data_IF_344898652949
#
_entry.id   IF_344898652949
#
_cell.length_a   1.000
_cell.length_b   1.000
_cell.length_c   1.000
_cell.angle_alpha   90.00
_cell.angle_beta   90.00
_cell.angle_gamma   90.00
#
_symmetry.space_group_name_H-M   'P 1'
#
loop_
_entity.id
_entity.type
_entity.pdbx_description
1 polymer ?
#
# COMPACT_ATOMS: atom_id res chain seq x y z
N UNK A 1 57.22 -21.78 -32.52
CA UNK A 1 56.20 -22.54 -30.84
C UNK A 1 54.87 -21.43 -31.19
N UNK A 2 53.90 -22.33 -31.04
CA UNK A 2 52.54 -22.25 -30.34
C UNK A 2 51.72 -21.39 -30.79
N UNK A 3 50.43 -21.31 -30.75
CA UNK A 3 49.42 -20.45 -30.98
C UNK A 3 48.75 -19.89 -29.97
N UNK A 4 47.82 -18.89 -30.21
CA UNK A 4 46.49 -18.97 -29.37
C UNK A 4 46.40 -17.67 -30.09
N UNK A 5 45.12 -17.35 -30.80
CA UNK A 5 43.35 -16.66 -31.37
C UNK A 5 42.99 -16.45 -29.30
N UNK A 6 42.29 -15.15 -28.56
CA UNK A 6 40.70 -15.67 -28.20
C UNK A 6 40.44 -13.72 -28.01
N UNK A 7 39.43 -13.44 -29.08
CA UNK A 7 37.95 -13.26 -29.05
C UNK A 7 37.97 -12.28 -27.99
N UNK A 8 37.30 -11.06 -28.53
CA UNK A 8 36.17 -9.93 -27.88
C UNK A 8 35.34 -10.49 -26.65
N UNK A 9 35.26 -9.93 -26.08
CA UNK A 9 34.16 -9.16 -24.85
C UNK A 9 33.49 -7.70 -24.80
N UNK A 10 32.79 -7.86 -25.92
CA UNK A 10 31.84 -6.17 -25.83
C UNK A 10 31.24 -6.54 -24.31
N UNK A 11 31.78 -5.85 -23.16
CA UNK A 11 30.26 -5.22 -22.31
C UNK A 11 28.95 -4.71 -22.72
N UNK A 12 28.16 -5.41 -23.16
CA UNK A 12 26.71 -5.52 -22.88
C UNK A 12 26.31 -5.24 -21.67
N UNK A 13 26.39 -3.92 -21.36
CA UNK A 13 25.82 -3.70 -19.68
C UNK A 13 24.29 -3.45 -20.06
N UNK A 14 23.87 -4.66 -19.69
CA UNK A 14 22.33 -4.99 -19.03
C UNK A 14 21.47 -4.28 -18.72
N UNK A 15 21.47 -2.64 -18.83
CA UNK A 15 20.10 -2.06 -18.97
C UNK A 15 19.15 -3.09 -18.32
N UNK A 16 18.30 -2.99 -17.23
CA UNK A 16 17.03 -4.10 -16.78
C UNK A 16 15.90 -3.13 -18.31
N UNK A 17 15.79 -3.71 -19.11
CA UNK A 17 14.72 -3.47 -19.86
C UNK A 17 13.26 -3.46 -18.73
N UNK A 18 12.70 -2.50 -18.84
CA UNK A 18 11.15 -2.47 -18.46
C UNK A 18 10.50 -3.81 -18.98
N UNK A 19 10.57 -5.29 -17.79
CA UNK A 19 9.81 -5.87 -18.81
C UNK A 19 8.76 -5.73 -19.07
N UNK A 20 8.05 -5.84 -20.51
CA UNK A 20 6.66 -5.88 -21.18
C UNK A 20 6.24 -7.08 -20.54
N UNK A 21 5.20 -7.05 -19.45
CA UNK A 21 4.04 -7.56 -19.09
C UNK A 21 3.90 -9.04 -19.50
N UNK A 22 4.46 -10.06 -19.55
CA UNK A 22 4.16 -10.99 -20.24
C UNK A 22 2.52 -12.04 -20.86
N UNK A 23 2.19 -11.60 -21.61
CA UNK A 23 0.38 -12.18 -21.27
C UNK A 23 0.46 -13.72 -20.82
N UNK A 24 1.07 -14.24 -19.68
CA UNK A 24 1.17 -15.48 -18.94
C UNK A 24 1.39 -15.39 -17.74
N UNK A 25 1.94 -14.08 -16.93
CA UNK A 25 1.64 -13.29 -15.76
C UNK A 25 0.60 -13.46 -15.14
N UNK A 26 0.58 -13.96 -13.68
CA UNK A 26 -0.51 -14.13 -12.54
C UNK A 26 0.36 -13.31 -10.93
N UNK A 27 -1.36 -12.70 -11.11
CA UNK A 27 -1.22 -11.76 -9.75
C UNK A 27 -1.83 -12.24 -8.75
N UNK A 28 -1.27 -12.61 -7.49
CA UNK A 28 -1.52 -13.19 -6.62
C UNK A 28 -1.65 -12.56 -5.18
N UNK A 29 -2.59 -12.58 -4.94
CA UNK A 29 -3.02 -11.55 -4.00
C UNK A 29 -3.62 -12.14 -2.52
N UNK A 30 -2.73 -12.15 -1.56
CA UNK A 30 -3.11 -13.24 -0.16
C UNK A 30 -3.46 -12.07 1.01
N UNK A 31 -4.48 -12.17 1.86
CA UNK A 31 -4.76 -11.24 2.77
C UNK A 31 -5.08 -12.04 4.12
N UNK A 32 -4.50 -11.77 4.46
CA UNK A 32 -4.92 -12.30 6.51
C UNK A 32 -5.82 -10.83 7.49
N UNK A 33 -6.95 -10.81 7.68
CA UNK A 33 -7.53 -10.01 8.93
C UNK A 33 -7.34 -10.61 10.32
N UNK A 34 -7.19 -9.15 10.90
CA UNK A 34 -7.41 -9.28 12.34
C UNK A 34 -8.27 -8.49 12.96
N UNK A 35 -8.57 -7.90 14.51
CA UNK A 35 -9.06 -7.13 14.73
C UNK A 35 -9.08 -5.92 14.54
N UNK A 36 -10.32 -5.01 14.78
CA UNK A 36 -9.91 -3.91 14.45
C UNK A 36 -9.79 -3.02 13.31
N UNK A 37 -9.75 -4.13 12.47
CA UNK A 37 -9.63 -3.52 10.81
C UNK A 37 -8.13 -4.18 10.57
N UNK A 38 -7.49 -4.41 11.07
CA UNK A 38 -5.96 -4.95 10.83
C UNK A 38 -6.25 -5.86 10.02
N UNK A 39 -5.14 -5.84 9.15
CA UNK A 39 -4.64 -6.68 7.95
C UNK A 39 -3.43 -6.99 7.36
N UNK A 40 -3.13 -7.44 6.62
CA UNK A 40 -1.90 -7.86 5.87
C UNK A 40 -2.28 -8.13 4.91
N UNK A 41 -1.46 -7.40 3.51
CA UNK A 41 -1.88 -8.53 2.08
C UNK A 41 -0.88 -8.90 1.77
N UNK A 42 -0.61 -9.93 0.89
CA UNK A 42 0.85 -10.09 0.32
C UNK A 42 0.39 -10.09 -1.68
N UNK A 43 1.00 -9.38 -2.11
CA UNK A 43 1.00 -9.79 -3.42
C UNK A 43 1.88 -10.37 -4.23
N UNK A 44 1.83 -11.63 -4.58
CA UNK A 44 3.26 -11.77 -5.32
C UNK A 44 2.60 -11.71 -6.93
N UNK A 45 3.70 -11.40 -7.60
CA UNK A 45 3.59 -11.67 -8.87
C UNK A 45 4.68 -13.01 -9.79
N UNK A 46 3.70 -13.95 -10.32
CA UNK A 46 4.03 -15.02 -10.27
C UNK A 46 4.01 -15.49 -12.40
N UNK A 47 5.07 -16.19 -12.55
CA UNK A 47 5.10 -16.30 -14.02
C UNK A 47 4.69 -17.42 -14.28
N UNK A 48 4.94 -17.73 -15.81
CA UNK A 48 4.04 -19.05 -16.85
C UNK A 48 4.22 -20.30 -15.52
N UNK A 49 5.72 -20.38 -15.69
CA UNK A 49 5.95 -21.95 -14.51
C UNK A 49 5.95 -21.70 -13.51
N UNK A 50 5.28 -20.68 -12.92
CA UNK A 50 5.08 -20.72 -11.31
C UNK A 50 5.76 -19.86 -10.38
N UNK A 51 7.49 -19.49 -10.89
CA UNK A 51 7.69 -18.62 -9.93
C UNK A 51 7.71 -17.67 -9.38
N UNK A 52 8.12 -16.89 -8.47
CA UNK A 52 7.56 -15.94 -8.03
C UNK A 52 8.56 -15.12 -7.91
N UNK A 53 8.44 -14.08 -9.03
CA UNK A 53 9.55 -13.06 -9.36
C UNK A 53 9.56 -11.71 -8.61
N UNK A 54 8.44 -11.31 -8.06
CA UNK A 54 8.01 -9.87 -7.30
C UNK A 54 7.34 -10.10 -6.19
N UNK A 55 7.37 -9.61 -4.87
CA UNK A 55 6.37 -9.42 -3.73
C UNK A 55 6.00 -8.05 -3.30
N UNK A 56 5.39 -7.55 -2.90
CA UNK A 56 4.94 -6.55 -2.08
C UNK A 56 4.03 -6.57 -1.02
N UNK A 57 4.48 -6.42 0.27
CA UNK A 57 3.93 -6.65 1.52
C UNK A 57 3.03 -5.22 1.76
N UNK A 58 1.81 -5.71 2.29
CA UNK A 58 1.11 -4.62 2.66
C UNK A 58 0.54 -4.46 4.29
N UNK A 59 0.84 -3.61 5.51
CA UNK A 59 0.25 -3.81 6.72
C UNK A 59 -0.93 -2.28 7.27
N UNK A 60 -2.27 -3.05 6.98
CA UNK A 60 -2.85 -1.77 8.02
C UNK A 60 -2.88 -1.96 8.92
N UNK A 61 -2.72 -0.90 9.98
CA UNK A 61 -2.77 -1.69 11.61
C UNK A 61 -4.05 -1.52 12.03
N UNK A 62 -4.46 -1.89 13.51
CA UNK A 62 -5.42 -1.83 13.92
C UNK A 62 -6.02 -0.56 14.26
N UNK A 63 -7.21 0.00 14.42
CA UNK A 63 -7.63 1.41 14.80
C UNK A 63 -7.74 0.95 16.12
N UNK A 64 -7.24 2.09 16.25
CA UNK A 64 -7.53 2.29 18.32
C UNK A 64 -8.94 2.46 18.13
N UNK A 65 -8.97 4.15 17.67
CA UNK A 65 -10.09 5.11 17.61
C UNK A 65 -10.47 5.95 16.44
N UNK A 66 -11.59 6.61 16.10
CA UNK A 66 -11.96 7.15 15.20
C UNK A 66 -12.65 8.39 15.68
N UNK A 67 -12.83 9.58 15.17
CA UNK A 67 -13.69 10.73 15.17
C UNK A 67 -14.71 10.57 14.34
N UNK A 68 -16.01 11.33 14.93
CA UNK A 68 -17.10 10.80 13.34
C UNK A 68 -17.08 12.02 12.69
N UNK A 69 -16.73 11.85 11.45
CA UNK A 69 -16.94 12.45 10.33
C UNK A 69 -17.44 13.96 10.32
N UNK A 70 -17.15 14.99 9.77
CA UNK A 70 -17.68 16.26 9.67
C UNK A 70 -18.77 16.11 8.67
N UNK A 71 -18.37 15.49 7.75
CA UNK A 71 -19.39 14.98 6.48
C UNK A 71 -19.82 13.58 6.36
N UNK A 72 -21.23 13.59 6.13
CA UNK A 72 -21.25 11.83 6.28
C UNK A 72 -21.01 11.29 5.06
N UNK A 73 -20.83 11.74 3.78
CA UNK A 73 -19.94 11.66 2.74
C UNK A 73 -18.46 10.72 3.23
N UNK A 74 -17.93 11.61 4.02
CA UNK A 74 -16.60 11.05 4.23
C UNK A 74 -16.24 10.13 4.70
N UNK A 75 -15.17 9.22 4.79
CA UNK A 75 -14.87 8.04 5.51
C UNK A 75 -13.66 9.01 6.10
N UNK A 76 -13.24 8.17 7.34
CA UNK A 76 -11.85 7.73 8.63
C UNK A 76 -10.71 7.73 7.75
N UNK A 77 -9.25 8.42 7.41
CA UNK A 77 -8.38 8.64 6.91
C UNK A 77 -7.80 6.64 7.45
N UNK A 78 -7.59 6.17 6.33
CA UNK A 78 -6.76 5.20 6.01
C UNK A 78 -5.22 5.45 6.48
N UNK A 79 -4.71 4.17 6.98
CA UNK A 79 -3.00 3.97 7.05
C UNK A 79 -2.82 2.78 6.41
N UNK A 80 -2.11 2.46 5.70
CA UNK A 80 -1.22 1.35 5.01
C UNK A 80 0.26 1.64 4.99
N UNK A 81 1.00 0.68 5.51
CA UNK A 81 2.33 0.52 5.76
C UNK A 81 2.77 -0.29 5.24
N UNK A 82 4.02 -0.27 4.05
CA UNK A 82 4.65 -1.03 3.09
C UNK A 82 5.95 -1.58 3.61
N UNK A 83 6.07 -2.66 2.97
CA UNK A 83 7.02 -3.41 3.49
C UNK A 83 8.03 -4.03 1.92
N UNK A 84 9.17 -4.01 1.93
CA UNK A 84 10.15 -4.53 0.83
C UNK A 84 11.13 -5.86 2.03
N UNK A 85 11.65 -6.66 0.62
CA UNK A 85 12.22 -7.35 0.92
C UNK A 85 12.17 -8.61 2.24
N UNK A 86 10.85 -8.90 2.01
CA UNK A 86 10.17 -9.70 3.24
C UNK A 86 10.57 -11.20 2.52
N UNK A 87 10.69 -12.04 3.48
CA UNK A 87 10.68 -13.36 3.59
C UNK A 87 10.01 -14.79 4.48
N UNK A 88 10.01 -15.27 4.63
CA UNK A 88 9.19 -16.94 5.39
C UNK A 88 9.40 -16.39 6.93
N UNK A 89 10.39 -15.92 7.53
CA UNK A 89 10.76 -15.66 8.63
C UNK A 89 9.90 -13.81 9.20
N UNK A 90 10.53 -13.00 8.12
CA UNK A 90 10.34 -11.81 8.67
C UNK A 90 9.91 -11.03 7.66
N UNK A 91 8.73 -9.81 8.07
CA UNK A 91 8.23 -8.86 7.42
C UNK A 91 9.22 -8.03 6.25
N UNK A 92 10.66 -7.78 6.81
CA UNK A 92 11.22 -7.38 5.78
C UNK A 92 11.33 -5.45 5.90
N UNK A 93 12.00 -5.03 5.59
CA UNK A 93 11.83 -3.67 6.23
C UNK A 93 11.11 -2.61 5.24
N UNK A 94 10.63 -1.88 6.40
CA UNK A 94 9.51 -0.63 6.02
C UNK A 94 10.28 0.35 5.04
N UNK A 95 9.23 0.47 3.83
CA UNK A 95 10.11 0.99 2.71
C UNK A 95 8.82 2.31 1.88
N UNK A 96 7.18 2.23 2.52
CA UNK A 96 6.76 3.38 2.77
C UNK A 96 5.52 3.20 4.26
N UNK A 97 4.59 4.18 3.87
CA UNK A 97 3.56 4.87 4.65
C UNK A 97 2.47 5.58 3.94
N UNK A 98 1.26 5.08 3.50
CA UNK A 98 -0.06 6.08 2.70
C UNK A 98 -0.93 6.24 3.62
N UNK A 99 -1.03 7.23 4.10
CA UNK A 99 -2.30 7.55 4.46
C UNK A 99 -3.11 8.12 3.33
N UNK A 100 -4.69 7.39 3.77
CA UNK A 100 -5.48 7.25 2.45
C UNK A 100 -6.88 8.07 3.17
N UNK A 101 -7.68 8.20 2.05
CA UNK A 101 -9.36 8.61 2.36
C UNK A 101 -10.05 8.60 1.26
N UNK A 102 -11.02 7.96 1.51
CA UNK A 102 -12.42 7.90 0.90
C UNK A 102 -13.53 8.79 0.92
N UNK A 103 -14.19 9.38 0.01
CA UNK A 103 -15.79 10.01 0.20
C UNK A 103 -16.79 9.20 -1.24
N UNK A 104 -18.02 9.01 -0.51
CA UNK A 104 -19.03 8.44 -1.00
C UNK A 104 -20.64 9.02 -1.16
N UNK A 105 -20.70 9.15 -2.62
CA UNK A 105 -21.75 10.16 -2.29
C UNK A 105 -21.71 11.58 -2.49
N UNK A 106 -20.08 12.16 -1.97
CA UNK A 106 -19.68 13.35 -1.81
C UNK A 106 -20.17 14.47 -3.16
N UNK A 107 -20.11 15.94 -2.80
CA UNK A 107 -19.89 16.45 -4.12
C UNK A 107 -18.68 16.30 -4.90
N UNK A 108 -18.81 16.95 -6.37
CA UNK A 108 -16.93 17.34 -6.82
C UNK A 108 -16.70 18.01 -6.33
N UNK A 109 -14.92 17.41 -5.83
CA UNK A 109 -14.20 18.24 -5.23
C UNK A 109 -14.71 17.77 -3.12
N UNK A 110 -15.08 17.06 -2.59
CA UNK A 110 -14.98 16.54 -1.57
C UNK A 110 -14.08 16.54 -0.63
N UNK A 111 -12.89 15.62 -1.86
CA UNK A 111 -11.57 15.93 -1.32
C UNK A 111 -10.58 16.58 -1.39
N UNK A 112 -10.93 17.79 -2.26
CA UNK A 112 -9.88 18.97 -2.79
C UNK A 112 -9.64 19.51 -1.68
N UNK A 113 -8.63 20.17 -1.58
CA UNK A 113 -8.65 20.91 -0.22
C UNK A 113 -8.21 21.00 0.99
N UNK A 114 -8.06 19.60 1.27
CA UNK A 114 -7.66 18.82 2.49
C UNK A 114 -6.40 18.44 2.92
N UNK A 115 -5.82 18.79 4.12
CA UNK A 115 -4.59 18.67 4.45
C UNK A 115 -4.80 17.49 5.16
N UNK A 116 -3.62 16.28 4.91
CA UNK A 116 -3.67 15.64 6.56
C UNK A 116 -2.36 15.52 7.22
N UNK A 117 -2.94 15.59 8.38
CA UNK A 117 -1.63 15.87 8.89
C UNK A 117 -1.19 14.66 9.67
N UNK A 118 0.14 14.23 10.21
CA UNK A 118 0.39 13.10 10.85
C UNK A 118 0.94 13.37 11.90
N UNK A 119 0.62 13.01 13.47
CA UNK A 119 1.00 13.00 14.60
C UNK A 119 1.13 11.40 15.47
N UNK A 120 2.63 11.57 15.40
CA UNK A 120 3.17 10.73 16.38
C UNK A 120 2.88 10.79 18.23
N UNK A 121 2.41 9.75 18.57
CA UNK A 121 2.44 9.68 19.87
C UNK A 121 4.10 10.50 20.98
N UNK A 122 4.69 10.68 20.03
CA UNK A 122 5.89 10.82 20.54
C UNK A 122 5.63 12.90 20.16
N UNK A 123 5.00 13.18 19.96
CA UNK A 123 4.59 14.68 19.78
C UNK A 123 5.49 15.03 18.18
N UNK A 124 6.01 14.53 17.38
CA UNK A 124 6.36 14.67 16.12
C UNK A 124 5.29 14.71 15.28
N UNK A 125 5.32 15.84 14.24
CA UNK A 125 3.57 15.56 13.38
C UNK A 125 4.56 16.72 12.26
N UNK A 126 3.61 15.72 10.95
CA UNK A 126 4.62 16.38 9.69
C UNK A 126 2.66 16.58 8.85
N UNK A 127 3.04 17.51 8.19
CA UNK A 127 1.50 17.40 7.02
C UNK A 127 1.75 17.40 5.43
N UNK A 128 1.10 16.58 5.10
CA UNK A 128 0.94 16.14 3.55
C UNK A 128 -0.21 16.48 3.15
N UNK A 129 -0.19 16.49 1.37
CA UNK A 129 -1.37 16.97 0.61
C UNK A 129 -2.01 15.63 -0.13
N UNK A 130 -2.99 14.92 0.38
CA UNK A 130 -3.55 13.80 -0.56
C UNK A 130 -3.96 14.49 -1.85
N UNK A 131 -3.44 13.22 -2.92
CA UNK A 131 -3.90 13.93 -4.22
C UNK A 131 -4.90 12.74 -4.76
N UNK A 132 -5.80 13.59 -4.76
CA UNK A 132 -7.09 13.24 -5.19
C UNK A 132 -6.83 12.17 -6.70
N UNK A 133 -6.94 11.02 -6.65
CA UNK A 133 -7.78 10.18 -7.73
C UNK A 133 -9.17 10.38 -8.11
N UNK A 134 -9.43 10.48 -9.59
CA UNK A 134 -11.03 9.93 -9.99
C UNK A 134 -12.12 9.75 -9.43
N UNK A 135 -13.08 9.93 -10.40
CA UNK A 135 -14.31 9.00 -9.78
C UNK A 135 -13.82 7.53 -10.32
N UNK A 136 -13.35 6.56 -10.04
CA UNK A 136 -12.98 5.25 -10.64
C UNK A 136 -14.28 4.40 -11.18
N UNK A 137 -15.10 4.48 -9.78
CA UNK A 137 -16.32 3.37 -10.02
C UNK A 137 -17.37 4.29 -8.93
N UNK A 138 -18.70 3.50 -9.17
CA UNK A 138 -19.88 3.79 -8.55
C UNK A 138 -20.07 2.66 -7.13
N UNK A 139 -20.56 2.92 -6.57
CA UNK A 139 -21.08 2.44 -4.81
C UNK A 139 -22.90 2.70 -4.89
N UNK A 140 -23.34 1.42 -5.01
CA UNK A 140 -24.94 1.89 -4.60
C UNK A 140 -25.61 3.10 -6.07
N UNK A 141 -24.74 3.08 -7.08
CA UNK A 141 -25.20 3.89 -7.81
C UNK A 141 -24.59 5.21 -6.96
N UNK A 142 -23.98 5.77 -6.43
CA UNK A 142 -23.27 6.95 -5.98
C UNK A 142 -21.87 7.13 -5.96
N UNK A 143 -21.25 7.80 -6.49
CA UNK A 143 -19.99 8.19 -7.37
C UNK A 143 -19.23 8.02 -5.73
N UNK A 144 -17.63 6.51 -6.03
CA UNK A 144 -16.93 6.81 -5.13
C UNK A 144 -15.32 7.52 -5.32
N UNK A 145 -15.06 8.25 -4.75
CA UNK A 145 -13.90 9.36 -4.62
C UNK A 145 -12.94 8.83 -3.69
N UNK A 146 -11.71 8.65 -4.04
CA UNK A 146 -10.23 8.53 -3.40
C UNK A 146 -8.69 9.50 -3.11
N UNK A 147 -8.61 9.33 -2.53
CA UNK A 147 -7.40 10.65 -2.36
C UNK A 147 -5.76 9.74 -1.37
N UNK A 148 -4.91 10.00 -1.95
CA UNK A 148 -3.58 9.52 -1.05
C UNK A 148 -2.72 9.97 -1.08
N UNK A 149 -1.77 9.89 -0.20
CA UNK A 149 -0.24 10.37 0.17
C UNK A 149 0.67 9.82 0.90
N UNK A 150 1.66 10.04 0.25
CA UNK A 150 3.01 9.33 0.79
C UNK A 150 2.88 10.00 2.18
N UNK A 151 3.33 9.71 3.36
CA UNK A 151 4.07 10.01 4.54
C UNK A 151 5.16 9.92 4.74
N UNK A 152 5.91 10.84 3.77
CA UNK A 152 7.19 10.45 3.38
C UNK A 152 8.11 12.14 3.45
N UNK A 153 7.27 12.91 2.75
CA UNK A 153 7.52 14.45 3.01
C UNK A 153 7.26 14.90 4.43
N UNK A 154 8.50 15.47 5.21
CA UNK A 154 8.76 16.09 6.18
C UNK A 154 9.32 17.17 5.92
N UNK A 155 8.67 17.89 7.50
CA UNK A 155 9.62 19.39 7.34
C UNK A 155 10.98 19.06 8.58
N UNK A 156 11.08 18.31 8.68
CA UNK A 156 12.15 17.82 10.12
C UNK A 156 13.24 17.27 9.13
N UNK A 157 14.83 17.46 9.83
CA UNK A 157 15.32 16.40 9.37
C UNK A 157 15.62 14.86 10.09
N UNK A 158 15.13 14.07 9.11
CA UNK A 158 15.40 12.33 9.34
C UNK A 158 14.28 11.74 8.54
N UNK A 159 14.15 10.09 8.77
CA UNK A 159 13.49 9.55 8.22
C UNK A 159 12.13 8.91 8.85
N UNK A 160 11.06 9.44 8.58
CA UNK A 160 9.60 8.73 8.89
C UNK A 160 9.61 7.49 8.87
N UNK A 161 10.09 7.15 8.96
CA UNK A 161 9.73 5.59 7.86
C UNK A 161 10.73 4.50 9.62
N UNK A 162 11.69 5.76 9.60
CA UNK A 162 12.03 5.11 10.82
C UNK A 162 11.34 5.20 12.36
N UNK A 163 10.19 6.41 12.65
CA UNK A 163 10.18 6.79 13.36
C UNK A 163 8.37 6.01 13.42
N UNK A 164 7.40 5.89 12.19
CA UNK A 164 6.66 4.43 12.28
C UNK A 164 6.84 3.52 12.47
N UNK A 165 7.78 3.16 12.27
CA UNK A 165 8.27 1.69 12.50
C UNK A 165 8.65 1.34 14.29
N UNK A 166 9.50 2.42 14.85
CA UNK A 166 9.10 2.85 16.30
C UNK A 166 8.42 3.63 17.56
N UNK A 167 7.47 3.88 16.29
CA UNK A 167 6.41 4.63 17.31
C UNK A 167 5.12 3.63 17.52
N UNK A 168 4.36 4.05 18.91
CA UNK A 168 3.44 3.22 19.23
C UNK A 168 2.21 3.34 18.35
N UNK A 169 2.03 4.23 18.41
CA UNK A 169 0.76 5.18 17.82
C UNK A 169 0.89 6.06 17.14
N UNK A 170 0.04 6.19 15.62
CA UNK A 170 -0.14 7.25 14.86
C UNK A 170 -1.57 8.24 14.67
N UNK A 171 -2.11 9.40 15.00
CA UNK A 171 -2.84 9.81 14.53
C UNK A 171 -3.03 10.32 13.13
N UNK A 172 -4.11 10.07 12.09
CA UNK A 172 -4.01 10.85 10.79
C UNK A 172 -4.86 11.81 10.93
N UNK A 173 -5.49 13.23 10.81
CA UNK A 173 -5.97 13.92 10.74
C UNK A 173 -6.30 14.98 9.47
N UNK A 174 -7.42 14.19 8.98
CA UNK A 174 -7.83 15.18 8.16
C UNK A 174 -8.16 16.58 8.40
N UNK A 175 -7.28 18.19 7.52
CA UNK A 175 -8.10 18.87 7.94
C UNK A 175 -8.46 20.21 6.73
N UNK A 176 -9.40 20.88 7.12
CA UNK A 176 -9.84 22.20 5.89
C UNK A 176 -8.89 22.85 6.04
N UNK A 177 -8.87 23.68 5.00
CA UNK A 177 -8.27 25.44 4.29
C UNK A 177 -7.70 26.27 5.97
N UNK A 178 -9.14 26.09 7.18
CA UNK A 178 -8.59 26.78 8.15
C UNK A 178 -8.06 25.70 8.87
N UNK A 179 -7.33 24.96 8.70
CA UNK A 179 -7.05 23.97 9.67
C UNK A 179 -8.11 23.44 10.68
N UNK A 180 -9.10 23.16 10.28
CA UNK A 180 -9.84 22.44 11.62
C UNK A 180 -10.24 21.12 11.19
N UNK A 181 -9.77 20.07 12.07
CA UNK A 181 -10.09 18.60 11.79
C UNK A 181 -11.32 18.24 11.85
N UNK A 182 -12.07 17.12 10.05
CA UNK A 182 -12.78 17.08 9.50
C UNK A 182 -12.93 15.66 9.98
N UNK A 183 -11.96 15.01 9.93
CA UNK A 183 -11.95 13.95 10.53
C UNK A 183 -10.81 13.44 10.62
N UNK A 184 -10.28 12.21 11.74
CA UNK A 184 -9.51 11.93 12.50
C UNK A 184 -9.36 10.35 12.65
N UNK A 185 -8.43 9.69 12.29
CA UNK A 185 -8.41 7.94 12.60
C UNK A 185 -7.17 7.77 13.62
N UNK A 186 -7.03 7.02 14.87
CA UNK A 186 -5.74 6.71 15.16
C UNK A 186 -5.26 5.36 15.03
N UNK A 187 -4.04 4.89 15.34
CA UNK A 187 -4.14 3.47 14.93
C UNK A 187 -2.60 2.91 15.62
N UNK A 188 -2.70 1.57 15.97
CA UNK A 188 -1.41 1.11 16.89
C UNK A 188 -0.32 0.47 15.92
N UNK A 189 0.51 1.02 16.28
CA UNK A 189 1.79 0.72 15.47
C UNK A 189 2.58 -0.17 16.19
N UNK A 190 2.17 -0.35 17.76
CA UNK A 190 2.87 -0.87 18.64
C UNK A 190 2.38 -2.58 18.54
N UNK A 191 1.14 -2.82 17.68
CA UNK A 191 0.82 -4.34 17.47
C UNK A 191 1.66 -5.02 16.55
N UNK A 192 2.96 -5.28 16.32
CA UNK A 192 3.84 -5.94 15.76
C UNK A 192 3.87 -7.12 15.75
N UNK A 193 3.06 -8.14 16.61
CA UNK A 193 3.10 -9.37 17.78
C UNK A 193 2.16 -9.59 16.60
N UNK A 194 0.69 -8.79 16.35
CA UNK A 194 -0.52 -9.29 15.50
C UNK A 194 -0.18 -8.67 13.96
N UNK A 195 0.72 -7.79 13.27
CA UNK A 195 1.19 -7.85 12.40
C UNK A 195 2.19 -8.92 11.86
N UNK A 196 2.88 -9.36 12.56
CA UNK A 196 3.99 -10.86 12.20
C UNK A 196 3.25 -12.02 12.41
N UNK A 197 2.32 -11.96 12.75
CA UNK A 197 1.10 -13.32 12.86
C UNK A 197 0.22 -12.91 11.48
N UNK A 198 -0.22 -12.25 11.32
CA UNK A 198 -1.02 -11.90 10.11
C UNK A 198 -0.12 -12.44 8.92
N UNK A 199 0.95 -11.26 8.90
CA UNK A 199 2.16 -11.94 7.95
C UNK A 199 2.35 -13.30 7.72
N UNK A 200 2.87 -13.93 8.37
CA UNK A 200 3.00 -15.63 8.44
C UNK A 200 1.67 -16.41 7.90
N UNK A 201 0.36 -15.41 8.28
CA UNK A 201 -1.16 -16.24 7.86
C UNK A 201 -1.00 -16.07 6.34
N UNK A 202 -1.18 -15.06 5.66
CA UNK A 202 -1.22 -14.29 4.87
C UNK A 202 -0.19 -15.17 3.40
N UNK A 203 1.62 -14.92 4.02
CA UNK A 203 2.46 -15.53 3.56
C UNK A 203 2.55 -16.90 3.02
N UNK A 204 2.25 -17.84 3.93
CA UNK A 204 1.75 -19.29 3.87
C UNK A 204 0.59 -19.32 2.86
N UNK A 205 -0.56 -18.47 3.16
CA UNK A 205 -1.36 -18.17 1.51
C UNK A 205 -1.29 -17.94 0.33
N UNK A 206 -0.10 -17.06 0.33
CA UNK A 206 0.11 -16.93 -0.88
C UNK A 206 1.26 -17.47 -1.75
N UNK A 207 1.96 -18.01 -0.91
CA UNK A 207 2.87 -19.34 -1.22
C UNK A 207 1.78 -20.75 -1.73
N UNK A 208 0.89 -20.74 -1.64
CA UNK A 208 -0.04 -22.22 -2.03
C UNK A 208 -0.88 -21.46 -3.18
N UNK A 209 -0.96 -20.54 -3.11
CA UNK A 209 -1.80 -19.62 -4.50
C UNK A 209 -1.01 -19.59 -5.59
N UNK A 210 0.57 -19.37 -5.08
CA UNK A 210 1.23 -19.25 -6.21
C UNK A 210 1.67 -20.98 -6.54
N UNK A 211 1.76 -21.38 -6.11
CA UNK A 211 1.67 -23.09 -6.54
C UNK A 211 0.86 -23.94 -7.33
N UNK A 212 -0.78 -23.14 -7.07
CA UNK A 212 -1.36 -23.82 -7.19
C UNK A 212 -2.36 -22.96 -8.82
N UNK A 213 -1.97 -21.08 -8.91
CA UNK A 213 -2.04 -20.31 -9.15
C UNK A 213 -4.13 -20.54 -9.10
N UNK A 214 -4.70 -20.88 -8.09
CA UNK A 214 -6.03 -20.88 -8.01
C UNK A 214 -6.10 -19.69 -7.21
N UNK A 215 -6.75 -18.76 -7.61
CA UNK A 215 -7.42 -17.41 -6.72
C UNK A 215 -6.45 -16.39 -7.34
N UNK A 216 -5.49 -16.59 -8.23
CA UNK A 216 -4.77 -15.23 -8.59
C UNK A 216 -5.17 -14.92 -10.10
N UNK A 217 -5.04 -13.80 -10.19
CA UNK A 217 -5.88 -13.08 -11.47
C UNK A 217 -4.72 -13.06 -12.99
N UNK A 218 -5.03 -12.84 -14.31
CA UNK A 218 -3.69 -12.84 -14.90
C UNK A 218 -3.53 -11.61 -15.36
N UNK A 219 -2.33 -11.50 -15.29
CA UNK A 219 -1.54 -9.82 -15.71
C UNK A 219 -1.83 -9.75 -17.05
N UNK A 220 -2.57 -8.62 -17.50
CA UNK A 220 -2.99 -8.11 -19.10
C UNK A 220 -4.71 -8.52 -19.51
N UNK A 221 -5.72 -9.14 -18.17
CA UNK A 221 -6.62 -9.94 -18.42
C UNK A 221 -7.95 -8.23 -18.36
N UNK A 222 -7.61 -7.09 -19.26
CA UNK A 222 -8.12 -5.92 -19.45
C UNK A 222 -9.61 -6.74 -19.99
N UNK A 223 -10.21 -7.27 -19.83
CA UNK A 223 -11.65 -7.38 -21.23
C UNK A 223 -12.16 -6.07 -20.62
N UNK A 224 -11.83 -5.51 -21.93
CA UNK A 224 -13.13 -4.02 -21.88
C UNK A 224 -14.17 -4.75 -22.01
N UNK A 225 -15.11 -5.21 -21.43
CA UNK A 225 -16.25 -4.98 -21.59
C UNK A 225 -16.33 -3.75 -21.36
N UNK A 226 -16.85 -3.37 -23.15
CA UNK A 226 -17.82 -2.30 -23.74
C UNK A 226 -18.86 -3.05 -23.82
N UNK A 227 -19.94 -2.79 -22.31
CA UNK A 227 -21.44 -2.30 -22.46
C UNK A 227 -22.16 -2.22 -23.13
N UNK A 228 -22.69 -2.30 -24.54
CA UNK A 228 -23.81 -1.16 -25.03
C UNK A 228 -24.75 -0.30 -24.76
#
# INVERSE_FOLDING_TARGET
MIRALVVAALLTTSTPAAAQYGDDEWVCTASAKGSRGAHVDITAQVDSDGEIWSRSVSWAPPMLDASTPQYQDLGHPGLVIQYDDADAEAIGALTGAIGDVSSVGGPNGALRRLTMWVLLDGGDSWSVEPEPFGVAYKIGGNPFRYASAQLDDTDWDGDPYERLETGSAVTLSLRDTMGRPVAQARYDLGAKAERDRLFRSAWRKSETMAKSRKQCDKAGGGEAESVP
#
